data_IF_796370667440
#
_entry.id   IF_796370667440
#
_cell.length_a   1.000
_cell.length_b   1.000
_cell.length_c   1.000
_cell.angle_alpha   90.00
_cell.angle_beta   90.00
_cell.angle_gamma   90.00
#
_symmetry.space_group_name_H-M   'P 1'
#
loop_
_entity.id
_entity.type
_entity.pdbx_description
1 polymer ?
#
# COMPACT_ATOMS: atom_id res chain seq x y z
N UNK A 1 -2.32 -16.78 -16.51
CA UNK A 1 -2.14 -15.61 -15.32
C UNK A 1 -0.84 -16.29 -14.48
N UNK A 2 0.22 -15.71 -14.19
CA UNK A 2 1.30 -15.53 -13.44
C UNK A 2 1.28 -14.79 -12.11
N UNK A 3 1.34 -15.46 -10.94
CA UNK A 3 1.27 -15.33 -9.92
C UNK A 3 2.70 -15.82 -8.88
N UNK A 4 2.94 -14.58 -7.88
CA UNK A 4 3.94 -14.84 -7.16
C UNK A 4 3.82 -13.62 -5.70
N UNK A 5 3.37 -14.98 -4.64
CA UNK A 5 3.10 -14.18 -3.61
C UNK A 5 3.89 -14.20 -2.49
N UNK A 6 4.56 -13.36 -1.57
CA UNK A 6 5.00 -13.53 -0.91
C UNK A 6 6.40 -14.39 -0.52
N UNK A 7 7.41 -14.67 -1.73
CA UNK A 7 8.15 -15.38 -1.75
C UNK A 7 9.28 -14.57 -2.04
N UNK A 8 10.60 -15.13 -1.42
CA UNK A 8 11.53 -15.18 -1.12
C UNK A 8 12.65 -14.24 -2.34
N UNK A 9 11.63 -14.37 -3.41
CA UNK A 9 12.36 -13.38 -5.17
C UNK A 9 12.61 -12.37 -4.76
N UNK A 10 14.25 -12.40 -4.69
CA UNK A 10 14.94 -10.73 -4.43
C UNK A 10 14.62 -10.16 -5.68
N UNK A 11 14.90 -11.10 -7.16
CA UNK A 11 15.33 -10.46 -8.29
C UNK A 11 14.25 -11.05 -9.41
N UNK A 12 13.74 -10.87 -10.41
CA UNK A 12 13.25 -11.59 -10.91
C UNK A 12 14.40 -12.17 -12.19
N UNK A 13 14.21 -12.93 -12.84
CA UNK A 13 15.56 -13.61 -13.66
C UNK A 13 15.42 -12.66 -15.53
N UNK A 14 16.63 -12.23 -15.89
CA UNK A 14 16.54 -11.14 -16.67
C UNK A 14 15.36 -12.20 -17.77
N UNK A 15 15.79 -13.39 -18.20
CA UNK A 15 14.66 -13.93 -18.97
C UNK A 15 13.08 -13.63 -19.02
N UNK A 16 12.88 -13.21 -17.91
CA UNK A 16 11.30 -12.81 -17.69
C UNK A 16 10.62 -12.44 -19.16
N UNK A 17 11.61 -11.45 -19.62
CA UNK A 17 11.18 -10.84 -20.61
C UNK A 17 10.65 -11.71 -22.16
N UNK A 18 11.29 -12.55 -22.15
CA UNK A 18 10.45 -13.53 -22.83
C UNK A 18 9.00 -14.36 -23.14
N UNK A 19 8.57 -14.03 -21.50
CA UNK A 19 6.81 -14.46 -21.59
C UNK A 19 6.27 -13.29 -21.77
N UNK A 20 6.26 -12.81 -23.62
CA UNK A 20 5.89 -11.74 -24.41
C UNK A 20 3.82 -12.09 -24.28
N UNK A 21 3.69 -13.26 -24.19
CA UNK A 21 2.42 -13.59 -24.34
C UNK A 21 1.64 -13.51 -22.99
N UNK A 22 2.41 -13.43 -21.85
CA UNK A 22 1.79 -13.11 -20.62
C UNK A 22 1.00 -12.16 -20.50
N UNK A 23 -0.53 -12.28 -20.16
CA UNK A 23 -1.60 -11.81 -20.32
C UNK A 23 -2.07 -11.03 -18.41
N UNK A 24 -1.48 -11.34 -17.37
CA UNK A 24 -1.53 -11.75 -16.02
C UNK A 24 -0.82 -11.36 -15.44
N UNK A 25 0.00 -10.70 -14.58
CA UNK A 25 1.08 -10.85 -13.78
C UNK A 25 0.97 -10.32 -12.79
N UNK A 26 0.83 -11.24 -11.68
CA UNK A 26 0.65 -10.60 -9.80
C UNK A 26 2.07 -10.89 -9.23
N UNK A 27 2.52 -9.58 -9.15
CA UNK A 27 3.85 -9.93 -7.82
C UNK A 27 3.84 -9.26 -6.44
N UNK A 28 3.98 -10.25 -5.40
CA UNK A 28 3.19 -10.02 -4.24
C UNK A 28 4.90 -10.12 -3.18
N UNK A 29 5.39 -8.74 -3.22
CA UNK A 29 7.02 -9.07 -2.64
C UNK A 29 6.95 -9.31 -1.35
N UNK A 30 7.68 -9.82 -0.01
CA UNK A 30 7.89 -10.05 1.03
C UNK A 30 8.16 -8.94 2.08
N UNK A 31 7.74 -7.83 2.65
CA UNK A 31 8.21 -7.17 3.97
C UNK A 31 9.89 -7.48 4.28
N UNK A 32 10.05 -8.94 4.86
CA UNK A 32 11.15 -9.15 5.47
C UNK A 32 12.26 -9.62 4.23
N UNK A 33 11.63 -10.23 2.86
CA UNK A 33 12.78 -10.47 2.24
C UNK A 33 12.21 -9.52 0.69
N UNK A 34 12.55 -8.23 0.27
CA UNK A 34 11.40 -8.05 -0.49
C UNK A 34 12.27 -8.03 -1.80
N UNK A 35 11.58 -8.05 -2.52
CA UNK A 35 12.31 -7.90 -4.25
C UNK A 35 12.86 -6.50 -4.15
N UNK A 36 14.04 -6.40 -4.67
CA UNK A 36 15.04 -5.26 -4.52
C UNK A 36 15.14 -4.51 -6.39
N UNK A 37 14.92 -5.11 -7.19
CA UNK A 37 15.19 -5.40 -8.32
C UNK A 37 14.24 -5.34 -9.47
N UNK A 38 14.02 -4.71 -10.34
CA UNK A 38 13.04 -5.59 -11.58
C UNK A 38 13.93 -5.61 -12.91
N UNK A 39 14.18 -5.79 -13.74
CA UNK A 39 15.02 -5.90 -15.04
C UNK A 39 14.30 -4.58 -16.25
N UNK A 40 15.09 -3.73 -16.21
CA UNK A 40 14.88 -2.43 -17.19
C UNK A 40 13.55 -2.66 -18.37
N UNK A 41 14.01 -3.57 -18.83
CA UNK A 41 13.44 -4.08 -20.00
C UNK A 41 12.13 -4.86 -20.13
N UNK A 42 12.08 -5.40 -18.83
CA UNK A 42 10.97 -6.74 -18.45
C UNK A 42 9.92 -6.51 -19.51
N UNK A 43 9.26 -4.95 -19.77
CA UNK A 43 7.96 -4.76 -20.64
C UNK A 43 8.30 -4.19 -21.52
N UNK A 44 9.26 -4.49 -22.17
CA UNK A 44 9.50 -3.89 -23.55
C UNK A 44 8.30 -4.59 -24.86
N UNK A 45 8.63 -5.72 -24.73
CA UNK A 45 7.83 -6.48 -25.60
C UNK A 45 6.40 -7.68 -25.23
N UNK A 46 5.95 -6.65 -23.68
CA UNK A 46 5.07 -7.54 -23.44
C UNK A 46 3.48 -6.84 -23.53
N UNK A 47 3.06 -6.67 -25.17
CA UNK A 47 1.98 -6.49 -25.43
C UNK A 47 0.85 -7.11 -24.94
N UNK A 48 1.16 -8.23 -24.73
CA UNK A 48 -0.26 -9.45 -24.04
C UNK A 48 -0.11 -8.50 -22.96
N UNK A 49 0.05 -8.63 -22.61
CA UNK A 49 -0.47 -7.42 -21.01
C UNK A 49 -1.54 -7.27 -20.76
N UNK A 50 -2.72 -7.65 -19.97
CA UNK A 50 -3.68 -6.98 -19.47
C UNK A 50 -4.47 -6.68 -17.94
N UNK A 51 -3.38 -7.15 -17.20
CA UNK A 51 -3.42 -6.78 -15.96
C UNK A 51 -1.85 -6.99 -14.92
N UNK A 52 -1.82 -5.83 -14.30
CA UNK A 52 -0.49 -5.98 -13.56
C UNK A 52 -1.08 -5.77 -11.67
N UNK A 53 -0.81 -6.25 -10.99
CA UNK A 53 -0.71 -6.15 -9.61
C UNK A 53 0.19 -6.61 -9.20
N UNK A 54 1.16 -5.23 -8.66
CA UNK A 54 2.34 -4.94 -7.53
C UNK A 54 2.22 -4.93 -6.51
N UNK A 55 2.25 -5.51 -5.12
CA UNK A 55 2.28 -5.42 -3.86
C UNK A 55 3.49 -5.64 -3.02
N UNK A 56 3.98 -4.87 -2.01
CA UNK A 56 4.79 -5.13 -1.25
C UNK A 56 6.29 -4.71 -1.25
N UNK A 57 6.75 -3.65 -1.80
CA UNK A 57 8.00 -4.11 -2.40
C UNK A 57 8.24 -2.16 -1.74
N UNK A 58 9.19 -2.92 -0.58
CA UNK A 58 9.79 -1.55 0.27
C UNK A 58 11.24 -0.67 -0.02
N UNK A 59 12.06 -1.84 -1.23
CA UNK A 59 13.55 -1.25 -1.68
C UNK A 59 12.79 -0.61 -3.56
N UNK A 60 12.27 -1.04 -3.72
CA UNK A 60 12.74 -0.35 -5.13
C UNK A 60 12.32 0.84 -5.45
N UNK A 61 13.12 1.64 -5.97
CA UNK A 61 12.89 3.01 -6.05
C UNK A 61 12.53 3.16 -7.37
N UNK A 62 12.73 2.49 -8.63
CA UNK A 62 12.45 2.82 -9.82
C UNK A 62 11.52 1.58 -10.71
N UNK A 63 10.19 2.16 -11.13
CA UNK A 63 9.83 0.91 -12.20
C UNK A 63 10.30 0.80 -13.58
N UNK A 64 10.22 -0.40 -13.99
CA UNK A 64 10.62 -0.31 -15.41
C UNK A 64 9.71 0.09 -16.35
N UNK A 65 9.94 0.67 -17.68
CA UNK A 65 9.36 1.34 -18.74
C UNK A 65 7.95 0.14 -19.07
N UNK A 66 6.82 1.24 -18.78
CA UNK A 66 5.87 0.97 -19.46
C UNK A 66 5.05 0.87 -21.09
N UNK A 67 6.33 1.20 -22.09
CA UNK A 67 6.25 1.36 -23.11
C UNK A 67 5.37 0.42 -24.21
N UNK A 68 6.23 -0.75 -23.72
CA UNK A 68 5.78 -2.28 -24.45
C UNK A 68 3.94 -2.92 -23.75
N UNK A 69 3.32 -1.71 -22.73
CA UNK A 69 2.34 -2.49 -21.76
C UNK A 69 1.23 -1.25 -23.12
N UNK A 70 1.05 -1.88 -24.27
CA UNK A 70 -0.12 -1.71 -25.26
C UNK A 70 -1.57 -2.01 -25.01
N UNK A 71 -1.52 -2.89 -24.26
CA UNK A 71 -2.80 -3.50 -24.14
C UNK A 71 -3.46 -3.69 -22.27
N UNK A 72 -2.45 -2.74 -21.41
CA UNK A 72 -2.93 -2.91 -20.37
C UNK A 72 -4.35 -2.54 -19.91
N UNK A 73 -4.92 -2.81 -18.82
CA UNK A 73 -6.37 -2.64 -18.83
C UNK A 73 -6.49 -2.41 -16.83
N UNK A 74 -5.79 -2.67 -16.21
CA UNK A 74 -5.69 -2.69 -15.16
C UNK A 74 -4.18 -2.57 -14.58
N UNK A 75 -3.78 -1.20 -14.12
CA UNK A 75 -2.54 -1.48 -12.68
C UNK A 75 -2.79 -0.82 -11.65
N UNK A 76 -2.01 -1.92 -11.08
CA UNK A 76 -2.63 -1.94 -9.72
C UNK A 76 -0.68 -1.78 -8.85
N UNK A 77 -0.24 -0.74 -8.01
CA UNK A 77 0.51 -0.33 -7.65
C UNK A 77 -0.29 -0.11 -5.85
N UNK A 78 0.72 -1.28 -5.16
CA UNK A 78 0.44 -1.19 -3.52
C UNK A 78 1.58 -1.17 -2.42
N UNK A 79 1.90 -0.44 -1.91
CA UNK A 79 2.78 -0.71 -0.46
C UNK A 79 3.67 -0.20 -1.52
N UNK A 80 4.48 1.02 -1.89
CA UNK A 80 5.95 0.87 -2.62
C UNK A 80 6.57 1.93 -1.67
N UNK A 81 7.29 1.29 -0.51
CA UNK A 81 7.69 2.55 0.36
C UNK A 81 9.11 2.96 -0.03
N UNK A 82 9.70 2.78 -1.11
CA UNK A 82 10.89 3.84 -2.04
C UNK A 82 10.65 3.83 -2.84
N UNK A 83 9.36 3.73 -3.66
CA UNK A 83 9.39 4.64 -5.26
C UNK A 83 9.39 6.00 -5.50
N UNK A 84 10.27 6.40 -6.10
CA UNK A 84 10.34 7.84 -5.85
C UNK A 84 10.00 8.61 -7.79
N UNK A 85 9.53 7.85 -8.38
CA UNK A 85 9.22 8.24 -9.89
C UNK A 85 8.13 6.79 -10.30
N UNK A 86 6.93 7.24 -11.00
CA UNK A 86 6.29 6.47 -12.04
C UNK A 86 6.81 6.65 -13.39
N UNK A 87 6.86 5.57 -14.37
CA UNK A 87 6.91 5.86 -15.83
C UNK A 87 6.18 6.32 -16.62
N UNK A 88 6.26 7.17 -17.28
CA UNK A 88 5.74 7.70 -18.46
C UNK A 88 3.93 6.75 -18.86
N UNK A 89 2.78 7.14 -18.93
CA UNK A 89 1.53 6.42 -19.15
C UNK A 89 1.00 6.78 -20.75
N UNK A 90 2.19 7.25 -21.42
CA UNK A 90 2.01 7.50 -23.12
C UNK A 90 1.18 6.19 -23.70
N UNK A 91 1.62 4.72 -23.40
CA UNK A 91 1.55 3.91 -24.29
C UNK A 91 0.14 2.81 -23.41
N UNK A 92 0.00 3.63 -22.24
CA UNK A 92 -1.25 2.88 -21.30
C UNK A 92 -2.19 3.06 -22.06
N UNK A 93 -3.09 3.23 -23.44
CA UNK A 93 -4.25 4.04 -23.73
C UNK A 93 -4.88 3.10 -23.71
N UNK A 94 -5.24 1.73 -23.38
CA UNK A 94 -6.14 0.77 -22.83
C UNK A 94 -6.61 0.64 -21.47
N UNK A 95 -6.06 1.89 -20.69
CA UNK A 95 -5.73 1.41 -19.05
C UNK A 95 -7.14 1.89 -18.94
N UNK A 96 -8.35 0.73 -18.12
CA UNK A 96 -9.66 1.25 -17.19
C UNK A 96 -9.39 1.31 -16.25
N UNK A 97 -8.48 0.67 -14.99
CA UNK A 97 -8.13 1.08 -13.55
C UNK A 97 -7.06 1.11 -13.52
N UNK A 98 -6.71 2.18 -12.80
CA UNK A 98 -5.57 2.14 -11.99
C UNK A 98 -5.60 2.84 -10.30
N UNK A 99 -4.76 1.34 -9.85
CA UNK A 99 -4.89 2.06 -8.13
C UNK A 99 -3.29 2.38 -7.98
N UNK A 100 -2.97 3.33 -7.28
CA UNK A 100 -1.80 3.45 -6.85
C UNK A 100 -2.08 3.85 -5.35
N UNK A 101 -1.70 2.90 -4.28
CA UNK A 101 -1.61 2.94 -2.63
C UNK A 101 -0.58 2.84 -2.36
N UNK A 102 -0.47 3.55 -1.33
CA UNK A 102 0.91 3.83 -0.18
C UNK A 102 1.86 3.53 -0.89
N UNK A 103 2.21 4.83 -1.47
CA UNK A 103 3.65 5.13 -2.03
C UNK A 103 4.12 6.36 -1.52
N UNK A 104 4.55 6.20 -0.14
CA UNK A 104 4.55 7.85 0.83
C UNK A 104 5.42 8.77 0.64
N UNK A 105 6.78 8.45 -0.09
CA UNK A 105 7.59 9.49 -0.53
C UNK A 105 7.33 9.78 -2.12
N UNK A 106 6.49 9.30 -2.47
CA UNK A 106 5.82 9.76 -4.24
C UNK A 106 5.67 10.79 -4.16
N UNK A 107 6.47 11.97 -5.25
CA UNK A 107 5.90 13.37 -4.96
C UNK A 107 5.18 14.18 -5.94
N UNK A 108 4.92 13.04 -7.12
CA UNK A 108 4.63 13.52 -8.47
C UNK A 108 3.72 12.42 -9.14
N UNK A 109 3.08 12.77 -10.30
CA UNK A 109 2.30 11.65 -11.16
C UNK A 109 2.68 12.09 -12.16
N UNK A 110 2.78 10.94 -13.06
CA UNK A 110 2.82 11.32 -14.79
C UNK A 110 1.46 11.56 -15.19
N UNK A 111 1.75 12.20 -16.33
CA UNK A 111 0.50 13.11 -17.15
C UNK A 111 -0.77 12.27 -17.05
N UNK A 112 -1.97 12.18 -16.55
CA UNK A 112 -2.74 11.13 -16.95
C UNK A 112 -4.23 11.42 -18.25
N UNK A 113 -3.54 12.37 -18.74
CA UNK A 113 -4.28 13.13 -20.53
C UNK A 113 -4.05 11.56 -21.05
N UNK A 114 -3.26 11.03 -21.07
CA UNK A 114 -3.12 9.94 -22.27
C UNK A 114 -3.98 9.13 -22.20
N UNK A 115 -4.71 8.61 -20.76
CA UNK A 115 -5.13 7.60 -20.20
C UNK A 115 -6.92 7.92 -20.08
N UNK A 116 -6.98 9.67 -20.30
CA UNK A 116 -7.86 10.31 -19.63
C UNK A 116 -9.78 9.78 -20.14
N UNK A 117 -9.65 9.61 -21.57
CA UNK A 117 -10.84 8.62 -21.95
C UNK A 117 -11.06 7.38 -21.96
N UNK A 118 -10.30 6.45 -21.55
CA UNK A 118 -10.50 5.04 -21.05
C UNK A 118 -10.54 4.59 -19.64
N UNK A 119 -10.12 5.61 -18.93
CA UNK A 119 -10.22 4.99 -17.49
C UNK A 119 -11.77 5.04 -16.88
N UNK A 120 -12.19 4.24 -16.22
CA UNK A 120 -13.36 3.85 -15.46
C UNK A 120 -12.92 3.98 -14.09
N UNK A 121 -11.82 3.51 -13.84
CA UNK A 121 -11.85 3.81 -11.89
C UNK A 121 -10.73 4.26 -11.30
N UNK A 122 -10.53 5.28 -11.11
CA UNK A 122 -8.94 5.54 -10.11
C UNK A 122 -9.23 5.64 -8.61
N UNK A 123 -8.20 4.98 -8.29
CA UNK A 123 -7.96 5.34 -6.69
C UNK A 123 -6.20 5.94 -6.16
N UNK A 124 -5.97 6.97 -6.11
CA UNK A 124 -4.72 7.24 -5.48
C UNK A 124 -5.03 7.84 -3.96
N UNK A 125 -4.75 6.57 -3.21
CA UNK A 125 -4.54 6.61 -1.96
C UNK A 125 -3.58 6.20 -1.04
N UNK A 126 -3.62 6.11 0.42
CA UNK A 126 -3.63 6.27 1.67
C UNK A 126 -2.56 7.80 1.84
N UNK A 127 -1.12 7.50 0.65
CA UNK A 127 0.10 8.47 1.32
C UNK A 127 0.48 9.04 -0.18
N UNK A 128 0.38 9.78 -1.15
CA UNK A 128 1.70 10.35 -1.92
C UNK A 128 1.61 11.57 -1.53
N UNK A 129 2.98 12.26 -1.68
CA UNK A 129 3.13 13.78 -0.63
C UNK A 129 2.46 14.67 -2.52
N UNK A 130 1.63 14.54 -3.57
CA UNK A 130 1.66 15.39 -4.58
C UNK A 130 0.02 15.61 -4.13
N UNK A 131 -0.47 15.43 -2.89
CA UNK A 131 -2.04 15.53 -2.90
C UNK A 131 -1.69 16.99 -1.82
N UNK A 132 -0.58 17.51 -1.53
CA UNK A 132 -0.08 18.69 -0.55
C UNK A 132 0.93 19.18 -0.65
N UNK A 133 1.85 18.62 -1.58
CA UNK A 133 3.26 19.45 -1.75
C UNK A 133 3.10 20.50 -2.66
N UNK A 134 2.26 21.05 -3.31
CA UNK A 134 1.83 21.79 -4.56
C UNK A 134 1.77 20.99 -5.98
N UNK A 135 1.75 19.88 -6.41
CA UNK A 135 1.60 19.12 -7.54
C UNK A 135 0.57 19.32 -8.46
N UNK A 136 -0.66 19.11 -7.17
CA UNK A 136 -2.13 19.18 -7.43
C UNK A 136 -2.49 20.40 -7.60
N UNK A 137 -2.29 21.14 -6.79
CA UNK A 137 -2.40 22.67 -6.69
C UNK A 137 -1.86 23.39 -5.59
N UNK A 138 -2.32 23.91 -4.48
CA UNK A 138 -1.22 24.65 -3.47
C UNK A 138 -0.59 24.33 -2.32
N UNK A 139 0.16 24.38 -2.36
CA UNK A 139 0.96 23.69 -1.15
C UNK A 139 -0.17 23.54 0.20
N UNK A 140 0.24 22.85 0.74
CA UNK A 140 -0.48 22.91 2.28
C UNK A 140 -0.02 21.59 3.02
N UNK A 141 1.51 22.21 3.74
CA UNK A 141 1.60 20.70 4.76
C UNK A 141 1.19 20.71 6.03
N UNK A 142 -0.27 21.46 6.37
CA UNK A 142 -0.98 21.30 7.22
C UNK A 142 -1.85 19.90 7.19
N UNK A 143 -1.81 19.64 5.64
CA UNK A 143 -3.03 18.43 5.17
C UNK A 143 -2.14 17.08 6.31
N UNK A 144 -2.96 15.87 6.31
CA UNK A 144 -2.13 15.05 6.95
C UNK A 144 -1.75 13.90 6.53
N UNK A 145 -1.76 14.65 4.93
CA UNK A 145 -0.92 13.30 3.93
C UNK A 145 0.79 14.46 3.89
N UNK A 146 0.61 14.82 4.07
CA UNK A 146 2.17 15.87 4.50
C UNK A 146 2.77 15.62 5.59
N UNK A 147 2.41 15.06 6.84
CA UNK A 147 2.74 14.98 8.36
C UNK A 147 3.07 13.77 7.90
N UNK A 148 4.23 13.61 9.15
CA UNK A 148 4.44 12.39 9.75
C UNK A 148 3.63 11.09 9.01
N UNK A 149 4.21 10.40 8.19
CA UNK A 149 2.87 9.15 8.01
C UNK A 149 2.53 8.30 9.52
N UNK A 150 1.56 7.98 9.73
CA UNK A 150 1.38 7.21 10.94
C UNK A 150 1.90 5.91 11.18
N UNK A 151 1.38 5.24 10.06
CA UNK A 151 1.60 3.72 10.49
C UNK A 151 3.08 3.47 9.47
N UNK A 152 4.09 4.44 8.40
CA UNK A 152 5.31 3.89 8.02
C UNK A 152 6.10 4.83 8.80
N UNK A 153 6.18 5.61 9.23
CA UNK A 153 6.79 6.96 9.89
C UNK A 153 7.58 7.16 9.09
N UNK A 154 7.22 7.66 7.25
CA UNK A 154 7.97 8.57 6.71
C UNK A 154 7.93 10.08 7.12
N UNK A 155 9.29 10.76 6.53
CA UNK A 155 9.13 12.40 7.36
C UNK A 155 7.72 13.16 6.53
N UNK A 156 7.73 14.21 7.55
CA UNK A 156 6.94 15.14 6.65
C UNK A 156 7.42 15.51 5.42
N UNK A 157 6.35 15.66 4.29
CA UNK A 157 6.92 16.43 2.89
C UNK A 157 7.36 18.10 3.30
N UNK A 158 8.02 18.68 2.01
CA UNK A 158 8.14 19.55 1.39
C UNK A 158 7.11 20.23 0.43
N UNK A 159 6.76 21.84 0.33
CA UNK A 159 6.72 22.51 -0.81
C UNK A 159 7.13 22.10 -2.09
N UNK A 160 6.94 21.49 -3.24
CA UNK A 160 8.02 21.67 -4.49
C UNK A 160 8.18 22.93 -4.77
N UNK A 161 9.25 23.39 -5.74
CA UNK A 161 9.91 24.43 -5.88
C UNK A 161 8.78 25.11 -6.90
N UNK A 162 9.10 26.36 -6.86
CA UNK A 162 8.24 26.80 -8.02
C UNK A 162 8.26 26.96 -9.40
N UNK A 163 9.21 26.43 -9.64
CA UNK A 163 9.20 26.12 -11.49
C UNK A 163 9.70 24.69 -11.61
N UNK A 164 9.11 23.76 -10.59
CA UNK A 164 9.02 22.13 -10.59
C UNK A 164 7.24 22.52 -11.64
N UNK A 165 7.28 21.12 -12.39
CA UNK A 165 6.57 20.97 -13.53
C UNK A 165 4.65 20.73 -12.37
N UNK A 166 4.04 21.13 -12.69
CA UNK A 166 2.45 20.51 -12.21
C UNK A 166 1.88 20.00 -12.52
N UNK A 167 0.84 19.32 -12.13
CA UNK A 167 -0.29 18.75 -12.87
C UNK A 167 -1.05 19.18 -14.27
N UNK A 168 -1.01 18.99 -15.05
CA UNK A 168 -1.26 18.98 -16.51
C UNK A 168 -3.18 19.48 -16.42
N UNK A 169 -3.52 20.28 -16.82
CA UNK A 169 -5.06 20.46 -17.17
C UNK A 169 -5.74 19.42 -16.85
N UNK A 170 -5.34 18.63 -18.05
CA UNK A 170 -6.07 17.29 -18.47
C UNK A 170 -5.91 16.13 -17.24
N UNK A 171 -4.91 15.81 -16.41
CA UNK A 171 -4.87 15.63 -15.37
C UNK A 171 -5.67 15.89 -13.91
N UNK A 172 -5.49 17.19 -14.03
CA UNK A 172 -6.82 17.74 -12.53
C UNK A 172 -8.20 17.34 -12.89
N UNK A 173 -8.77 17.54 -14.46
CA UNK A 173 -9.87 17.27 -14.53
C UNK A 173 -10.35 16.01 -14.51
N UNK A 174 -9.36 14.84 -14.55
CA UNK A 174 -9.47 13.47 -14.58
C UNK A 174 -9.53 13.31 -13.01
N UNK A 175 -8.50 13.86 -12.21
CA UNK A 175 -9.00 13.66 -10.67
C UNK A 175 -10.14 13.89 -10.17
N UNK A 176 -10.35 15.47 -10.56
CA UNK A 176 -11.88 15.67 -10.03
C UNK A 176 -13.15 15.28 -10.72
N UNK A 177 -12.80 13.83 -11.35
CA UNK A 177 -14.20 13.20 -11.88
C UNK A 177 -14.27 12.17 -10.31
N UNK A 178 -12.95 11.76 -9.70
CA UNK A 178 -12.86 10.67 -8.64
C UNK A 178 -12.48 11.37 -7.04
N UNK A 179 -13.37 12.36 -6.64
CA UNK A 179 -12.83 12.99 -5.61
C UNK A 179 -13.20 12.18 -4.31
N UNK A 180 -14.40 11.39 -3.89
CA UNK A 180 -14.00 9.98 -3.35
C UNK A 180 -12.83 9.42 -3.05
N UNK A 181 -11.57 9.30 -4.28
CA UNK A 181 -10.70 8.05 -4.21
C UNK A 181 -9.47 8.99 -4.63
N UNK A 182 -9.08 10.16 -4.50
CA UNK A 182 -8.03 10.88 -4.77
C UNK A 182 -7.57 11.41 -3.18
N UNK A 183 -6.27 11.21 -2.62
CA UNK A 183 -6.14 11.96 -1.41
C UNK A 183 -6.38 11.88 -0.76
N UNK A 184 -7.58 10.75 -0.21
CA UNK A 184 -7.98 10.22 0.90
C UNK A 184 -7.27 8.65 1.70
N UNK A 185 -7.80 8.88 2.87
CA UNK A 185 -7.86 6.97 3.15
C UNK A 185 -6.06 6.81 3.61
N UNK A 186 -6.06 7.83 4.71
CA UNK A 186 -4.68 7.79 5.80
C UNK A 186 -4.77 6.31 6.36
N UNK A 187 -3.94 5.51 6.46
CA UNK A 187 -4.21 3.99 7.19
C UNK A 187 -3.48 4.53 8.55
N UNK A 188 -3.80 4.33 9.65
CA UNK A 188 -3.43 4.20 11.03
C UNK A 188 -2.51 2.70 11.59
N UNK A 189 -1.75 3.18 12.39
CA UNK A 189 -1.71 2.04 13.05
C UNK A 189 -3.27 1.12 13.41
N UNK A 190 -3.05 -0.02 13.68
CA UNK A 190 -3.95 -1.40 13.43
C UNK A 190 -4.99 -1.18 12.01
N UNK A 191 -5.03 -0.25 10.91
CA UNK A 191 -5.88 -0.37 9.94
C UNK A 191 -5.22 -1.43 9.12
N UNK A 192 -3.70 -1.43 9.32
CA UNK A 192 -2.88 -2.65 8.30
C UNK A 192 -2.12 -3.37 9.14
N UNK A 193 -2.85 -4.81 10.02
CA UNK A 193 -1.40 -5.51 10.78
C UNK A 193 -0.57 -6.11 9.38
N UNK A 194 0.71 -6.01 9.98
CA UNK A 194 1.95 -7.00 9.12
C UNK A 194 1.85 -7.96 9.49
N UNK A 195 2.44 -8.74 8.70
CA UNK A 195 3.05 -10.19 8.98
C UNK A 195 3.53 -10.58 10.59
N UNK A 196 2.99 -11.65 11.21
CA UNK A 196 3.67 -11.44 12.53
C UNK A 196 4.99 -11.89 12.52
N UNK A 197 5.54 -11.46 13.21
CA UNK A 197 6.93 -11.69 13.67
C UNK A 197 7.50 -12.49 14.70
N UNK A 198 8.29 -13.24 14.72
CA UNK A 198 8.69 -13.78 16.33
C UNK A 198 9.11 -12.66 17.25
N UNK A 199 9.29 -11.70 17.39
CA UNK A 199 9.38 -10.71 18.21
C UNK A 199 7.63 -10.47 18.84
N UNK A 200 6.94 -10.12 17.66
CA UNK A 200 5.35 -9.93 17.68
C UNK A 200 4.63 -11.29 19.01
N UNK A 201 4.98 -12.46 18.35
CA UNK A 201 4.54 -13.29 18.39
C UNK A 201 4.96 -13.62 19.54
N UNK A 202 6.27 -13.59 20.30
CA UNK A 202 7.00 -14.33 21.77
C UNK A 202 6.11 -14.20 22.91
N UNK A 203 5.97 -12.70 22.87
CA UNK A 203 4.86 -12.49 24.12
C UNK A 203 3.55 -13.14 24.32
N UNK A 204 3.21 -13.32 23.48
CA UNK A 204 1.29 -13.91 23.23
C UNK A 204 1.92 -15.12 23.71
N UNK A 205 2.75 -15.60 23.53
CA UNK A 205 2.91 -17.71 23.69
C UNK A 205 1.17 -18.33 23.24
N UNK A 206 1.01 -17.53 21.55
CA UNK A 206 0.01 -18.59 21.20
C UNK A 206 -1.38 -18.09 22.16
N UNK A 207 -1.51 -17.06 23.04
CA UNK A 207 -2.67 -16.41 23.75
C UNK A 207 -3.33 -15.95 23.53
N UNK A 208 -4.51 -15.96 23.16
CA UNK A 208 -5.23 -14.64 22.70
C UNK A 208 -6.08 -14.04 23.66
N UNK A 209 -6.22 -12.79 23.32
CA UNK A 209 -6.36 -11.52 24.41
C UNK A 209 -5.83 -10.98 25.74
N UNK A 210 -4.60 -11.61 25.74
CA UNK A 210 -3.73 -11.38 26.71
C UNK A 210 -2.95 -9.80 26.24
N UNK A 211 -2.68 -8.97 27.71
CA UNK A 211 -2.26 -7.79 27.08
C UNK A 211 -0.37 -7.83 27.02
N UNK A 212 -0.35 -7.08 25.83
CA UNK A 212 1.40 -7.37 25.83
C UNK A 212 2.07 -5.89 25.23
N UNK A 213 3.12 -5.71 25.71
CA UNK A 213 3.39 -4.47 25.24
C UNK A 213 4.06 -3.88 23.71
N UNK A 214 3.97 -3.11 23.06
CA UNK A 214 4.20 -2.18 22.35
C UNK A 214 5.44 -1.14 22.69
N UNK A 215 6.27 -1.06 22.01
CA UNK A 215 7.41 0.05 21.84
C UNK A 215 7.13 1.05 21.86
N UNK A 216 5.55 1.57 21.19
CA UNK A 216 5.25 3.01 21.39
C UNK A 216 4.47 3.61 22.47
N UNK A 217 4.60 2.48 23.63
CA UNK A 217 3.33 2.52 24.33
C UNK A 217 1.83 2.20 24.34
N UNK A 218 1.46 1.95 22.95
CA UNK A 218 0.26 1.70 22.78
C UNK A 218 -0.64 0.73 23.33
N UNK A 219 -1.77 0.67 23.58
CA UNK A 219 -2.83 -0.63 24.17
C UNK A 219 -2.81 -1.82 22.86
N UNK A 220 -2.21 -2.54 23.73
CA UNK A 220 -2.29 -3.70 22.64
C UNK A 220 -2.58 -5.02 23.09
N UNK A 221 -2.74 -5.87 22.09
CA UNK A 221 -3.55 -7.07 22.79
C UNK A 221 -2.72 -8.54 21.84
N UNK A 222 -2.96 -9.53 22.64
CA UNK A 222 -2.42 -10.67 21.63
C UNK A 222 -3.75 -11.11 20.98
N UNK A 223 -3.65 -11.27 19.44
CA UNK A 223 -4.53 -11.35 18.45
C UNK A 223 -4.00 -12.18 17.16
N UNK A 224 -5.38 -12.65 16.88
CA UNK A 224 -5.15 -13.48 15.30
C UNK A 224 -5.32 -12.52 14.13
N UNK A 225 -4.82 -11.62 14.17
CA UNK A 225 -4.75 -10.88 12.77
C UNK A 225 -5.15 -11.48 12.11
N UNK A 226 -6.30 -11.28 10.76
CA UNK A 226 -6.62 -12.06 9.47
C UNK A 226 -5.80 -13.78 9.21
N UNK A 227 -6.79 -14.33 10.46
CA UNK A 227 -5.89 -15.83 10.98
C UNK A 227 -4.66 -15.96 10.54
N UNK A 228 -4.15 -15.08 10.90
CA UNK A 228 -2.78 -15.21 11.02
C UNK A 228 -1.81 -15.72 12.31
N UNK A 229 -0.66 -16.24 12.60
CA UNK A 229 -0.03 -16.26 14.09
C UNK A 229 -0.51 -15.56 14.86
N UNK A 230 -0.94 -15.96 16.17
CA UNK A 230 -1.22 -14.93 17.23
C UNK A 230 0.41 -14.07 17.64
N UNK A 231 -0.43 -12.90 17.69
CA UNK A 231 0.75 -11.44 17.37
C UNK A 231 0.16 -10.14 18.13
N UNK A 232 1.10 -10.00 18.93
CA UNK A 232 1.01 -8.56 19.88
C UNK A 232 0.06 -7.21 18.59
N UNK A 233 -0.22 -6.88 18.99
CA UNK A 233 -1.52 -6.18 17.83
C UNK A 233 -1.96 -5.26 18.91
N UNK A 234 -1.31 -3.92 17.90
CA UNK A 234 -1.89 -2.46 18.40
C UNK A 234 -3.12 -1.91 18.02
N UNK A 235 -4.20 -2.26 17.00
CA UNK A 235 -5.03 -2.22 16.92
C UNK A 235 -6.32 -2.42 17.87
N UNK A 236 -7.14 -1.06 18.09
CA UNK A 236 -7.77 -0.81 18.97
C UNK A 236 -9.12 -1.50 18.53
N UNK A 237 -9.73 -1.74 17.36
CA UNK A 237 -10.81 -2.02 17.02
C UNK A 237 -10.96 -4.19 17.77
N UNK A 238 -10.06 -5.06 17.51
CA UNK A 238 -10.22 -6.41 18.34
C UNK A 238 -10.20 -5.81 19.93
N UNK A 239 -10.00 -5.24 20.29
CA UNK A 239 -9.85 -4.57 21.70
C UNK A 239 -11.28 -4.15 22.26
N UNK A 240 -11.31 -3.38 21.45
CA UNK A 240 -12.85 -2.85 22.04
C UNK A 240 -14.38 -3.80 21.36
N UNK A 241 -13.93 -4.80 20.47
CA UNK A 241 -14.85 -5.62 20.38
C UNK A 241 -14.57 -6.99 21.18
N UNK A 242 -13.46 -7.25 21.78
CA UNK A 242 -13.32 -7.96 23.05
C UNK A 242 -14.04 -7.36 24.60
N UNK A 243 -13.96 -6.34 24.77
CA UNK A 243 -14.12 -5.46 25.87
C UNK A 243 -15.94 -5.74 25.63
N UNK A 244 -16.24 -5.56 24.56
CA UNK A 244 -17.64 -5.66 24.58
C UNK A 244 -18.45 -6.90 24.64
N UNK A 245 -17.71 -7.96 23.65
CA UNK A 245 -18.22 -9.60 24.06
C UNK A 245 -18.25 -9.91 25.44
N UNK A 246 -16.85 -9.61 26.73
CA UNK A 246 -17.12 -9.49 28.07
C UNK A 246 -18.06 -9.24 28.75
N UNK A 247 -18.57 -8.13 28.39
CA UNK A 247 -19.44 -6.75 29.00
C UNK A 247 -21.16 -7.73 28.26
N UNK A 248 -21.39 -8.55 27.50
CA UNK A 248 -22.56 -9.24 27.03
C UNK A 248 -22.73 -10.40 27.36
N UNK A 249 -21.70 -11.14 28.20
CA UNK A 249 -21.40 -12.38 27.72
C UNK A 249 -21.64 -13.24 26.66
N UNK A 250 -20.77 -12.70 25.49
CA UNK A 250 -21.62 -13.55 24.07
C UNK A 250 -20.10 -13.66 23.54
N UNK A 251 -20.08 -14.85 22.63
CA UNK A 251 -18.47 -15.37 21.99
C UNK A 251 -18.27 -16.09 23.36
N UNK A 252 -17.00 -16.34 23.33
CA UNK A 252 -15.88 -17.56 24.05
C UNK A 252 -15.87 -17.04 25.56
N UNK A 253 -16.48 -17.45 26.44
CA UNK A 253 -15.81 -17.44 27.73
C UNK A 253 -14.55 -17.08 27.80
N UNK A 254 -14.92 -15.90 28.92
CA UNK A 254 -13.23 -15.20 29.28
C UNK A 254 -12.30 -15.77 29.79
N UNK A 255 -11.25 -15.62 29.87
CA UNK A 255 -10.11 -15.85 30.64
C UNK A 255 -9.74 -14.91 31.85
N UNK A 256 -10.09 -14.43 32.78
CA UNK A 256 -9.56 -13.50 34.54
C UNK A 256 -8.21 -13.76 34.10
N UNK A 257 -7.36 -14.81 33.87
CA UNK A 257 -6.00 -14.30 34.25
C UNK A 257 -5.10 -13.73 33.22
N UNK A 258 -5.94 -13.23 31.94
CA UNK A 258 -5.73 -12.97 31.05
C UNK A 258 -5.98 -11.82 30.31
N UNK A 259 -7.49 -11.06 30.77
CA UNK A 259 -8.70 -10.45 30.04
C UNK A 259 -8.89 -10.12 31.05
N UNK A 260 -8.27 -10.10 32.86
CA UNK A 260 -9.27 -8.93 33.46
C UNK A 260 -8.84 -7.31 33.32
N UNK A 261 -8.00 -7.13 32.49
CA UNK A 261 -7.68 -5.54 31.94
C UNK A 261 -8.67 -5.48 31.23
N UNK A 262 -9.58 -6.40 30.20
CA UNK A 262 -10.98 -6.34 29.50
C UNK A 262 -11.93 -5.96 30.17
N UNK A 263 -12.11 -6.23 31.44
CA UNK A 263 -13.17 -6.28 32.12
C UNK A 263 -13.93 -7.39 32.63
N UNK A 264 -12.91 -8.70 32.10
CA UNK A 264 -13.23 -10.07 32.69
C UNK A 264 -13.38 -10.13 34.27
N UNK A 265 -14.15 -10.42 34.94
CA UNK A 265 -14.37 -11.16 36.27
C UNK A 265 -14.51 -12.58 36.45
#
# INVERSE_FOLDING_TARGET
MKTLEYTHTQTLPNWFKELAELEFFHLESKFTSSVVSLPDDMFQDMSSLTFIHFAGFVAIGRLPSFEGLTNLKSLTLAVFLGLDELPSFDSLRRLERLLVTCVPILETLPDLAPIKDTLKSLILTDRGTWCCNGFLGKCNLKDPMCQVHPLWGTPAATCLPSDHTKATPDTLALIEKFPANVCNGLLYPGSLEGPPSRDTMDPCKGTLYRQCADSSGAESMCYNARFMGIACDTNPFPIKMRRYQIARGVGDPCNPEYEAWLGCK
#
